data_IF_269055724022
#
_entry.id   IF_269055724022
#
_cell.length_a   1.000
_cell.length_b   1.000
_cell.length_c   1.000
_cell.angle_alpha   90.00
_cell.angle_beta   90.00
_cell.angle_gamma   90.00
#
_symmetry.space_group_name_H-M   'P 1'
#
loop_
_entity.id
_entity.type
_entity.pdbx_description
1 polymer ?
#
# COMPACT_ATOMS: atom_id res chain seq x y z
N UNK A 1 -34.11 -68.63 3.60
CA UNK A 1 -34.77 -67.56 4.01
C UNK A 1 -34.71 -66.51 5.16
N UNK A 2 -33.95 -65.63 5.31
CA UNK A 2 -33.18 -65.14 6.25
C UNK A 2 -34.37 -63.97 7.40
N UNK A 3 -34.16 -64.00 8.61
CA UNK A 3 -35.08 -63.24 9.51
C UNK A 3 -33.96 -62.61 10.17
N UNK A 4 -34.68 -61.70 10.32
CA UNK A 4 -34.71 -60.38 11.66
C UNK A 4 -33.35 -60.88 12.67
N UNK A 5 -33.13 -59.86 13.47
CA UNK A 5 -32.80 -59.76 15.03
C UNK A 5 -32.20 -58.29 15.58
N UNK A 6 -32.69 -57.26 16.13
CA UNK A 6 -32.33 -56.33 16.94
C UNK A 6 -31.41 -57.25 18.26
N UNK A 7 -30.83 -55.97 19.11
CA UNK A 7 -30.63 -56.28 19.89
C UNK A 7 -28.82 -57.25 20.36
N UNK A 8 -28.02 -56.27 20.97
CA UNK A 8 -27.69 -56.67 22.41
C UNK A 8 -26.29 -55.51 22.89
N UNK A 9 -27.35 -54.90 23.42
CA UNK A 9 -26.48 -54.34 24.69
C UNK A 9 -25.53 -55.09 25.34
N UNK A 10 -24.71 -55.29 26.12
CA UNK A 10 -24.30 -55.38 27.76
C UNK A 10 -22.81 -56.29 27.47
N UNK A 11 -22.30 -55.84 28.47
CA UNK A 11 -21.43 -56.53 29.74
C UNK A 11 -20.19 -57.07 29.00
N UNK A 12 -18.75 -56.92 29.50
CA UNK A 12 -18.50 -57.14 31.03
C UNK A 12 -17.32 -56.57 31.71
N UNK A 13 -17.38 -56.04 32.86
CA UNK A 13 -16.60 -56.21 33.93
C UNK A 13 -14.95 -55.43 33.61
N UNK A 14 -14.20 -54.25 34.33
CA UNK A 14 -13.90 -54.62 35.45
C UNK A 14 -12.80 -55.38 35.40
N UNK A 15 -11.35 -55.43 35.57
CA UNK A 15 -10.34 -55.61 36.61
C UNK A 15 -9.14 -55.63 35.88
N UNK A 16 -8.47 -54.65 36.85
CA UNK A 16 -6.72 -55.42 37.35
C UNK A 16 -5.74 -54.86 36.45
N UNK A 17 -4.91 -54.12 35.95
CA UNK A 17 -3.28 -54.17 36.79
C UNK A 17 -2.78 -53.05 36.66
N UNK A 18 -2.48 -52.23 38.03
CA UNK A 18 -1.57 -51.63 38.47
C UNK A 18 -0.24 -52.31 38.08
N UNK A 19 0.82 -51.59 37.14
CA UNK A 19 2.15 -51.57 37.40
C UNK A 19 2.86 -50.23 37.12
N UNK A 20 4.00 -49.76 37.43
CA UNK A 20 4.69 -49.11 37.99
C UNK A 20 5.51 -47.87 37.09
N UNK A 21 5.51 -46.93 37.53
CA UNK A 21 6.21 -45.45 37.06
C UNK A 21 7.84 -46.01 36.72
N UNK A 22 8.19 -46.10 35.69
CA UNK A 22 9.62 -46.20 35.95
C UNK A 22 10.36 -45.15 35.07
N UNK A 23 10.91 -43.98 36.04
CA UNK A 23 11.39 -43.17 35.55
C UNK A 23 12.80 -42.90 35.10
N UNK A 24 12.57 -43.48 33.68
CA UNK A 24 13.92 -42.84 32.74
C UNK A 24 13.64 -42.65 31.52
N UNK A 25 13.41 -41.84 30.65
CA UNK A 25 13.97 -41.22 29.74
C UNK A 25 13.37 -40.06 29.55
N UNK A 26 14.02 -38.83 29.76
CA UNK A 26 13.77 -37.34 29.43
C UNK A 26 14.14 -36.80 28.38
N UNK A 27 13.36 -36.80 27.29
CA UNK A 27 13.89 -36.98 25.96
C UNK A 27 13.67 -35.06 26.11
N UNK A 28 15.40 -34.58 25.42
CA UNK A 28 15.55 -33.47 25.96
C UNK A 28 14.68 -32.47 24.95
N UNK A 29 14.26 -31.13 25.52
CA UNK A 29 14.00 -30.22 24.74
C UNK A 29 14.45 -29.84 23.86
N UNK A 30 14.42 -29.93 22.64
CA UNK A 30 15.37 -29.37 21.29
C UNK A 30 15.00 -27.83 21.57
N UNK A 31 16.06 -27.30 21.47
CA UNK A 31 17.03 -25.86 21.66
C UNK A 31 16.01 -25.07 19.83
N UNK A 32 14.94 -23.88 20.12
CA UNK A 32 14.81 -23.35 18.83
C UNK A 32 16.02 -22.79 18.09
N UNK A 33 15.93 -23.76 17.27
CA UNK A 33 17.25 -24.18 15.76
C UNK A 33 16.26 -22.45 15.25
N UNK A 34 17.43 -21.31 15.46
CA UNK A 34 17.13 -20.26 14.17
C UNK A 34 17.11 -20.64 13.12
N UNK A 35 15.87 -20.27 13.05
CA UNK A 35 14.81 -20.36 11.33
C UNK A 35 16.17 -19.98 10.04
N UNK A 36 16.46 -19.98 9.51
CA UNK A 36 16.70 -19.97 8.61
C UNK A 36 16.00 -19.03 7.46
N UNK A 37 15.82 -17.89 7.20
CA UNK A 37 14.79 -17.05 6.23
C UNK A 37 14.91 -17.91 5.21
N UNK A 38 14.08 -19.21 5.00
CA UNK A 38 13.56 -19.86 3.69
C UNK A 38 12.18 -19.02 2.79
N UNK A 39 12.45 -18.22 1.92
CA UNK A 39 11.93 -17.47 0.97
C UNK A 39 10.32 -18.63 0.86
N UNK A 40 9.29 -17.97 1.09
CA UNK A 40 8.30 -18.58 0.50
C UNK A 40 8.20 -19.06 -0.73
N UNK A 41 7.77 -20.22 -0.96
CA UNK A 41 7.55 -20.43 -2.53
C UNK A 41 6.08 -19.83 -2.84
N UNK A 42 6.10 -19.68 -4.37
CA UNK A 42 5.05 -18.78 -4.60
C UNK A 42 3.62 -19.50 -4.14
N UNK A 43 3.23 -21.11 -4.30
CA UNK A 43 2.20 -21.18 -3.41
C UNK A 43 1.91 -20.96 -2.43
N UNK A 44 2.93 -21.12 -1.18
CA UNK A 44 2.17 -20.63 0.04
C UNK A 44 2.03 -19.08 -0.01
N UNK A 45 2.47 -18.29 -0.64
CA UNK A 45 2.72 -16.78 -0.97
C UNK A 45 0.98 -16.54 -1.48
N UNK A 46 0.53 -17.69 -2.35
CA UNK A 46 -0.87 -17.60 -2.46
C UNK A 46 -1.81 -17.70 -1.71
N UNK A 47 -1.33 -18.79 -0.69
CA UNK A 47 -2.11 -19.62 0.22
C UNK A 47 -2.59 -18.19 0.92
N UNK A 48 -1.26 -18.21 1.73
CA UNK A 48 -0.75 -16.61 2.77
C UNK A 48 -2.16 -15.56 2.09
N UNK A 49 -2.05 -15.18 0.80
CA UNK A 49 -3.11 -14.28 0.45
C UNK A 49 -4.41 -14.16 0.78
N UNK A 50 -5.05 -15.81 0.14
CA UNK A 50 -6.44 -16.49 0.38
C UNK A 50 -6.70 -16.52 1.51
N UNK A 51 -5.89 -16.67 2.89
CA UNK A 51 -5.84 -16.37 4.40
C UNK A 51 -6.37 -14.84 4.61
N UNK A 52 -5.45 -14.02 4.14
CA UNK A 52 -5.32 -12.60 4.57
C UNK A 52 -6.45 -12.49 4.19
N UNK A 53 -7.24 -12.15 2.82
CA UNK A 53 -8.79 -11.78 2.23
C UNK A 53 -9.69 -12.60 3.18
N UNK A 54 -9.49 -13.65 3.66
CA UNK A 54 -10.16 -13.90 4.88
C UNK A 54 -10.23 -13.49 6.52
N UNK A 55 -9.46 -12.86 6.72
CA UNK A 55 -8.75 -12.14 7.75
C UNK A 55 -7.53 -13.08 8.66
N UNK A 56 -7.27 -14.01 8.54
CA UNK A 56 -6.39 -15.46 8.72
C UNK A 56 -5.27 -14.79 8.79
N UNK A 57 -4.32 -14.38 9.69
CA UNK A 57 -2.80 -13.84 9.93
C UNK A 57 -2.07 -15.49 10.11
N UNK A 58 -0.97 -15.80 9.56
CA UNK A 58 0.01 -16.58 10.67
C UNK A 58 1.09 -15.72 11.42
N UNK A 59 1.73 -16.83 12.32
CA UNK A 59 2.37 -15.94 13.15
C UNK A 59 3.74 -15.05 12.74
N UNK A 60 4.27 -15.67 11.51
CA UNK A 60 5.33 -15.67 10.34
C UNK A 60 4.52 -13.86 10.37
N UNK A 61 3.81 -13.97 9.37
CA UNK A 61 2.77 -12.74 9.22
C UNK A 61 3.03 -11.38 9.96
N UNK A 62 2.06 -11.76 11.14
CA UNK A 62 2.81 -11.05 12.24
C UNK A 62 3.78 -10.38 12.89
N UNK A 63 4.87 -11.37 12.68
CA UNK A 63 6.11 -10.73 12.84
C UNK A 63 7.07 -9.72 11.98
N UNK A 64 6.59 -9.87 10.65
CA UNK A 64 7.01 -9.02 9.69
C UNK A 64 6.20 -8.05 9.59
N UNK A 65 5.06 -7.91 9.79
CA UNK A 65 4.30 -6.58 10.18
C UNK A 65 4.34 -5.78 10.79
N UNK A 66 4.81 -6.57 12.06
CA UNK A 66 5.49 -5.64 13.39
C UNK A 66 6.61 -4.98 13.38
N UNK A 67 7.51 -5.98 12.36
CA UNK A 67 8.77 -5.30 12.17
C UNK A 67 8.91 -4.17 10.95
N UNK A 68 8.07 -4.20 10.45
CA UNK A 68 7.77 -3.01 9.04
C UNK A 68 7.20 -1.95 9.74
N UNK A 69 6.46 -2.23 10.90
CA UNK A 69 5.96 -1.08 11.50
C UNK A 69 6.56 -0.30 12.40
N UNK A 70 7.82 -1.53 13.60
CA UNK A 70 8.56 -0.85 14.20
C UNK A 70 9.80 0.04 13.14
N UNK A 71 9.77 -0.55 11.85
CA UNK A 71 10.90 0.29 11.15
C UNK A 71 9.87 1.76 10.54
N UNK A 72 8.69 1.25 10.44
CA UNK A 72 8.21 2.49 9.73
C UNK A 72 8.00 4.40 11.28
N UNK A 73 7.84 3.48 12.01
CA UNK A 73 7.90 4.01 13.16
C UNK A 73 9.15 4.51 13.80
N UNK A 74 10.05 4.39 13.34
CA UNK A 74 11.71 4.76 13.72
C UNK A 74 12.43 5.68 12.54
N UNK A 75 10.93 5.47 11.69
CA UNK A 75 11.92 6.66 10.69
C UNK A 75 10.71 8.06 10.56
N UNK A 76 9.48 7.67 11.54
CA UNK A 76 8.45 8.92 11.33
C UNK A 76 9.20 9.99 12.62
N UNK A 77 9.69 9.10 13.45
CA UNK A 77 9.99 9.70 14.90
C UNK A 77 11.22 10.68 15.20
N UNK A 78 11.88 10.57 14.02
CA UNK A 78 13.21 11.87 14.55
C UNK A 78 12.98 12.75 14.02
N UNK A 79 12.15 13.70 14.56
CA UNK A 79 12.23 15.46 14.26
C UNK A 79 13.96 15.68 14.57
N UNK A 80 14.83 15.82 13.79
CA UNK A 80 16.24 16.47 14.17
C UNK A 80 15.67 17.97 14.85
N UNK A 81 16.48 18.34 15.59
CA UNK A 81 16.05 19.74 16.43
C UNK A 81 17.11 20.62 15.22
N UNK A 82 18.15 19.90 14.45
CA UNK A 82 18.54 20.72 12.97
C UNK A 82 17.32 20.97 11.71
N UNK A 83 16.91 21.96 10.98
CA UNK A 83 15.92 22.02 10.38
C UNK A 83 16.52 21.24 9.00
N UNK A 84 15.54 20.05 9.06
CA UNK A 84 15.42 18.80 7.66
C UNK A 84 15.50 19.59 6.46
N UNK A 85 16.82 19.55 5.79
CA UNK A 85 17.34 20.20 4.70
C UNK A 85 16.19 19.41 3.38
N UNK A 86 15.64 19.50 3.04
CA UNK A 86 14.26 19.79 1.65
C UNK A 86 15.30 19.65 0.28
N UNK A 87 15.67 18.43 -0.08
CA UNK A 87 16.70 18.14 -1.28
C UNK A 87 17.73 17.64 -1.39
N UNK A 88 18.38 17.76 -2.52
CA UNK A 88 19.44 17.05 -2.37
C UNK A 88 20.54 17.49 -1.21
N UNK A 89 21.14 16.66 -0.49
CA UNK A 89 22.68 17.23 0.74
C UNK A 89 23.29 17.65 0.23
N UNK A 90 23.81 19.41 0.71
CA UNK A 90 24.93 19.92 0.41
C UNK A 90 24.31 20.75 -1.16
N UNK A 91 23.16 20.97 -1.46
CA UNK A 91 22.66 22.44 -2.54
C UNK A 91 21.64 23.23 -1.50
N UNK A 92 21.54 23.44 -0.58
CA UNK A 92 20.93 24.37 0.30
C UNK A 92 21.87 25.37 0.88
N UNK A 93 20.86 26.44 0.60
CA UNK A 93 21.18 27.96 0.63
C UNK A 93 22.28 28.04 1.76
N UNK A 94 21.82 27.22 2.59
CA UNK A 94 22.72 27.50 4.18
C UNK A 94 23.81 26.90 4.12
N UNK A 95 23.76 25.27 3.48
CA UNK A 95 25.51 24.96 3.11
C UNK A 95 26.30 25.28 2.45
N UNK A 96 25.48 26.34 1.53
CA UNK A 96 26.37 27.00 0.28
C UNK A 96 26.91 28.10 1.01
N UNK A 97 26.72 28.87 2.73
CA UNK A 97 26.90 29.86 2.41
C UNK A 97 26.45 31.21 2.15
N UNK A 98 24.99 30.90 1.90
CA UNK A 98 24.66 32.32 1.20
C UNK A 98 23.93 32.65 2.04
N UNK A 99 22.80 32.01 3.05
CA UNK A 99 22.58 32.65 3.96
C UNK A 99 22.35 31.79 5.46
N UNK A 100 22.68 32.63 6.06
CA UNK A 100 22.98 32.86 7.72
C UNK A 100 22.04 32.37 8.10
N UNK A 101 22.06 30.86 9.00
CA UNK A 101 20.87 30.85 9.60
C UNK A 101 19.97 31.19 10.97
N UNK A 102 21.18 32.52 11.28
CA UNK A 102 20.79 33.42 12.51
C UNK A 102 19.90 34.64 11.45
N UNK A 103 19.71 34.85 10.97
CA UNK A 103 18.95 35.96 10.09
C UNK A 103 17.72 35.90 9.32
N UNK A 104 17.97 33.97 9.78
CA UNK A 104 16.02 33.59 9.36
C UNK A 104 15.26 33.45 10.12
N UNK A 105 14.53 35.28 9.66
CA UNK A 105 12.92 35.52 10.72
C UNK A 105 12.16 33.60 11.09
N UNK A 106 12.02 33.46 12.36
CA UNK A 106 11.39 32.75 12.61
C UNK A 106 10.13 33.19 13.06
N UNK A 107 9.08 32.25 12.18
CA UNK A 107 7.72 32.95 12.18
C UNK A 107 7.19 31.95 13.38
N UNK A 108 6.10 31.89 14.45
CA UNK A 108 5.83 31.21 15.12
C UNK A 108 4.40 30.94 14.72
N UNK A 109 4.38 29.98 13.74
CA UNK A 109 3.34 29.09 13.15
C UNK A 109 3.12 27.83 14.16
N UNK A 110 1.43 28.02 14.64
CA UNK A 110 1.21 27.33 16.00
C UNK A 110 1.75 25.63 15.08
N UNK A 111 2.04 24.77 15.97
CA UNK A 111 1.94 23.34 15.52
C UNK A 111 1.03 22.95 15.32
N UNK A 112 -0.39 23.39 15.60
CA UNK A 112 -1.67 22.31 15.93
C UNK A 112 -2.38 23.59 14.27
N UNK A 113 -2.42 24.25 13.89
CA UNK A 113 -2.19 25.18 12.53
C UNK A 113 -1.46 24.93 11.22
N UNK A 114 -0.79 24.11 11.59
CA UNK A 114 0.70 23.92 10.59
C UNK A 114 -0.23 21.96 9.91
N UNK A 115 0.01 21.06 11.11
CA UNK A 115 -1.06 20.05 10.83
C UNK A 115 -2.29 20.19 10.45
N UNK A 116 -3.48 20.81 10.50
CA UNK A 116 -4.66 21.74 10.07
C UNK A 116 -3.95 21.66 8.61
N UNK A 117 -3.47 23.17 8.13
CA UNK A 117 -3.58 23.46 7.02
C UNK A 117 -2.98 22.13 5.70
N UNK A 118 -1.71 21.06 6.71
CA UNK A 118 -1.45 19.97 6.11
C UNK A 118 -2.42 19.58 5.54
N UNK A 119 -3.34 18.92 6.61
CA UNK A 119 -4.45 17.77 6.51
C UNK A 119 -5.52 18.33 5.39
N UNK A 120 -5.81 19.75 5.76
CA UNK A 120 -7.06 20.26 4.53
C UNK A 120 -6.15 20.09 2.90
N UNK A 121 -4.88 20.89 2.83
CA UNK A 121 -4.47 21.21 1.28
C UNK A 121 -4.32 19.69 1.23
N UNK A 122 -3.43 18.47 1.78
CA UNK A 122 -4.15 16.89 0.98
C UNK A 122 -5.36 16.78 0.70
N UNK A 123 -6.29 16.87 1.68
CA UNK A 123 -7.83 16.75 1.41
C UNK A 123 -8.43 17.46 -0.59
N UNK A 124 -8.30 18.61 -0.21
CA UNK A 124 -8.36 19.36 -1.50
C UNK A 124 -7.82 18.82 -3.11
N UNK A 125 -6.22 18.79 -2.69
CA UNK A 125 -5.66 17.85 -3.52
C UNK A 125 -6.00 16.42 -4.07
N UNK A 126 -6.80 15.76 -3.17
CA UNK A 126 -7.06 14.52 -3.59
C UNK A 126 -8.78 14.64 -3.92
N UNK A 127 -9.10 15.73 -3.40
CA UNK A 127 -10.61 16.22 -4.49
C UNK A 127 -10.39 16.01 -5.34
N UNK A 128 -9.71 17.03 -6.27
CA UNK A 128 -9.72 17.60 -7.61
C UNK A 128 -8.76 16.23 -8.33
N UNK A 129 -8.17 15.78 -7.44
CA UNK A 129 -7.29 14.40 -7.91
C UNK A 129 -8.51 13.75 -9.03
N UNK A 130 -9.21 12.87 -8.08
CA UNK A 130 -10.02 12.41 -8.54
C UNK A 130 -11.34 12.86 -9.02
N UNK A 131 -11.72 13.88 -9.27
CA UNK A 131 -12.27 14.74 -10.42
C UNK A 131 -11.63 14.84 -11.48
N UNK A 132 -10.21 14.90 -11.64
CA UNK A 132 -9.63 14.93 -12.74
C UNK A 132 -9.66 13.51 -13.38
N UNK A 133 -9.78 12.51 -12.77
CA UNK A 133 -9.25 11.28 -13.15
C UNK A 133 -10.66 10.65 -13.65
N UNK A 134 -12.05 11.18 -12.99
CA UNK A 134 -13.17 10.75 -13.86
C UNK A 134 -13.46 11.85 -14.55
N UNK A 135 -13.22 12.55 -14.83
CA UNK A 135 -13.38 13.69 -16.28
C UNK A 135 -12.10 13.10 -17.51
N UNK A 136 -11.73 12.42 -16.92
CA UNK A 136 -10.82 11.72 -18.21
C UNK A 136 -10.92 10.43 -18.34
N UNK A 137 -11.34 9.91 -17.72
CA UNK A 137 -12.10 8.37 -17.90
C UNK A 137 -13.19 8.42 -18.88
N UNK A 138 -13.93 9.51 -18.23
CA UNK A 138 -15.45 9.94 -18.87
C UNK A 138 -14.65 10.17 -20.44
N UNK A 139 -14.26 11.20 -20.78
CA UNK A 139 -13.44 11.31 -21.85
C UNK A 139 -13.06 10.49 -22.44
N UNK A 140 -12.33 9.65 -22.10
CA UNK A 140 -11.55 8.43 -22.87
C UNK A 140 -12.76 7.48 -23.59
N UNK A 141 -14.08 7.20 -22.16
CA UNK A 141 -14.63 6.18 -22.77
C UNK A 141 -15.78 6.62 -24.03
N UNK A 142 -15.84 8.09 -24.06
CA UNK A 142 -16.80 8.95 -24.78
C UNK A 142 -16.15 8.54 -26.05
N UNK A 143 -14.65 9.10 -26.25
CA UNK A 143 -13.96 9.07 -27.09
C UNK A 143 -13.79 7.49 -28.06
N UNK A 144 -13.74 6.46 -27.57
CA UNK A 144 -14.18 5.35 -27.71
C UNK A 144 -15.43 5.13 -28.19
N UNK A 145 -16.22 4.92 -27.77
CA UNK A 145 -18.06 5.12 -28.21
C UNK A 145 -18.02 5.85 -29.18
N UNK A 146 -17.66 7.05 -29.73
CA UNK A 146 -17.75 8.13 -30.63
C UNK A 146 -16.96 7.62 -31.63
N UNK A 147 -15.97 6.84 -31.63
CA UNK A 147 -15.00 6.05 -33.01
C UNK A 147 -15.96 4.93 -33.59
N UNK A 148 -16.53 4.31 -32.68
CA UNK A 148 -17.40 3.26 -33.02
C UNK A 148 -18.53 3.62 -33.48
N UNK A 149 -19.10 4.52 -33.32
CA UNK A 149 -19.93 4.93 -33.93
C UNK A 149 -19.98 5.66 -35.12
N UNK A 150 -18.90 5.89 -35.86
CA UNK A 150 -18.93 6.24 -37.14
C UNK A 150 -18.95 5.13 -38.20
N UNK A 151 -19.21 5.01 -39.24
CA UNK A 151 -19.61 4.17 -40.41
C UNK A 151 -18.84 3.61 -40.93
N UNK A 152 -19.43 2.41 -41.17
CA UNK A 152 -18.13 1.45 -42.18
C UNK A 152 -17.66 2.02 -43.38
N UNK A 153 -16.32 2.51 -43.51
CA UNK A 153 -15.94 2.98 -45.13
C UNK A 153 -14.84 3.83 -45.31
N UNK A 154 -13.62 3.66 -44.32
CA UNK A 154 -12.47 4.14 -44.17
C UNK A 154 -12.56 5.24 -43.04
N UNK A 155 -13.21 5.73 -42.91
CA UNK A 155 -13.56 7.17 -41.90
C UNK A 155 -13.30 6.18 -39.95
N UNK A 156 -13.52 5.05 -39.98
CA UNK A 156 -13.50 4.29 -38.38
C UNK A 156 -11.69 4.25 -38.52
N UNK A 157 -11.05 3.63 -39.69
CA UNK A 157 -10.00 3.54 -39.45
C UNK A 157 -8.91 4.83 -39.79
N UNK A 158 -8.97 5.48 -40.02
CA UNK A 158 -8.63 7.16 -40.37
C UNK A 158 -8.18 7.20 -38.79
N UNK A 159 -9.45 7.49 -38.24
CA UNK A 159 -9.33 7.60 -37.04
C UNK A 159 -8.78 6.78 -36.14
N UNK A 160 -8.39 5.64 -36.20
CA UNK A 160 -7.72 4.51 -35.27
C UNK A 160 -6.10 5.45 -35.07
N UNK A 161 -5.98 6.00 -36.09
CA UNK A 161 -4.03 6.25 -36.81
C UNK A 161 -4.29 7.81 -36.04
N UNK A 162 -3.03 7.91 -35.04
CA UNK A 162 -2.42 9.13 -34.34
C UNK A 162 -2.39 9.66 -35.44
N UNK A 163 -2.60 11.53 -35.19
CA UNK A 163 -2.34 12.54 -35.96
C UNK A 163 -1.43 12.96 -35.37
N UNK A 164 0.02 12.80 -36.41
CA UNK A 164 1.14 13.54 -35.69
C UNK A 164 1.40 14.90 -36.52
N UNK A 165 0.74 15.93 -36.78
CA UNK A 165 0.79 17.08 -36.71
C UNK A 165 1.33 17.77 -35.72
N UNK A 166 2.43 18.81 -35.68
CA UNK A 166 2.53 19.52 -34.56
C UNK A 166 1.58 20.21 -34.10
N UNK A 167 1.50 20.43 -32.96
CA UNK A 167 0.50 21.62 -32.12
C UNK A 167 1.00 22.83 -32.74
N UNK A 168 -0.07 23.52 -33.04
CA UNK A 168 -0.01 25.05 -33.75
C UNK A 168 0.42 25.88 -32.44
N UNK A 169 1.97 26.84 -32.83
CA UNK A 169 2.30 27.83 -32.37
C UNK A 169 1.94 28.68 -31.68
N UNK A 170 0.95 29.08 -31.82
CA UNK A 170 -0.21 30.07 -31.08
C UNK A 170 -0.94 29.85 -30.19
N UNK A 171 -0.65 29.19 -29.47
CA UNK A 171 -0.76 28.46 -28.18
C UNK A 171 -0.63 28.89 -27.12
N UNK A 172 -1.30 30.41 -26.62
CA UNK A 172 -0.84 30.98 -25.47
C UNK A 172 -1.15 31.01 -24.09
N UNK A 173 0.29 30.24 -23.56
CA UNK A 173 -0.41 30.13 -22.10
C UNK A 173 -1.38 31.36 -20.88
N UNK A 174 -2.47 31.07 -20.50
CA UNK A 174 -2.98 31.94 -19.66
C UNK A 174 -2.04 32.56 -18.73
N UNK A 175 -2.16 34.18 -18.90
CA UNK A 175 -1.68 35.07 -18.02
C UNK A 175 -2.62 35.49 -17.14
N UNK A 176 -2.00 35.72 -15.62
CA UNK A 176 -2.88 36.55 -14.70
C UNK A 176 -2.87 37.53 -15.41
N UNK A 177 -3.14 38.10 -16.36
CA UNK A 177 -3.46 39.51 -16.56
C UNK A 177 -3.78 39.34 -18.15
N UNK A 178 -4.49 39.88 -18.72
CA UNK A 178 -4.90 40.15 -20.01
C UNK A 178 -3.95 40.71 -21.07
N UNK A 179 -3.62 40.80 -22.07
CA UNK A 179 -2.61 41.66 -22.47
C UNK A 179 -3.14 43.12 -22.83
N UNK A 180 -2.57 44.38 -22.98
CA UNK A 180 -2.66 45.44 -22.69
C UNK A 180 -3.59 45.95 -24.55
N UNK A 181 -4.09 46.36 -24.78
CA UNK A 181 -4.82 46.77 -26.27
C UNK A 181 -2.89 47.85 -26.80
N UNK A 182 -3.42 47.12 -28.24
CA UNK A 182 -2.35 47.78 -28.81
C UNK A 182 -3.37 48.85 -29.83
#
# INVERSE_FOLDING_TARGET
MKPNICDSQSSILSTLLVQPINSSNVVPLAEPQKEKLRSSTPKQRARESARETMGLISKDRKRELEMMMKKKKNDKLKVSETPTIIGTPGLDLITLGLVDVEKLTKYELSVEDGRELVKEYSRIMMRKHRVRQASESTLLRMKKEAIEALPEGGLREAALVPDLSPFPANRFMATLTPPPPH
#
